data_IF_385394189294
#
_entry.id   IF_385394189294
#
_cell.length_a   1.000
_cell.length_b   1.000
_cell.length_c   1.000
_cell.angle_alpha   90.00
_cell.angle_beta   90.00
_cell.angle_gamma   90.00
#
_symmetry.space_group_name_H-M   'P 1'
#
loop_
_entity.id
_entity.type
_entity.pdbx_description
1 polymer ?
#
# COMPACT_ATOMS: atom_id res chain seq x y z
N UNK A 1 -17.51 7.88 7.59
CA UNK A 1 -18.16 7.79 6.16
C UNK A 1 -17.28 8.73 5.47
N UNK A 2 -16.39 9.42 6.60
CA UNK A 2 -15.38 10.27 5.64
C UNK A 2 -14.63 9.60 4.62
N UNK A 3 -14.15 8.08 4.35
CA UNK A 3 -13.20 7.72 2.95
C UNK A 3 -14.34 7.87 2.04
N UNK A 4 -15.30 7.70 2.01
CA UNK A 4 -16.09 7.73 0.27
C UNK A 4 -15.90 9.29 -0.03
N UNK A 5 -15.80 10.58 0.97
CA UNK A 5 -16.23 11.32 0.05
C UNK A 5 -14.99 11.84 -0.34
N UNK A 6 -13.60 11.37 0.10
CA UNK A 6 -12.15 11.69 0.22
C UNK A 6 -11.62 11.01 -1.05
N UNK A 7 -12.36 9.95 -1.76
CA UNK A 7 -11.90 9.07 -2.88
C UNK A 7 -12.31 9.81 -4.14
N UNK A 8 -11.09 9.79 -4.64
CA UNK A 8 -10.85 10.30 -5.77
C UNK A 8 -12.01 9.14 -7.01
N UNK A 9 -13.21 10.10 -7.61
CA UNK A 9 -13.99 9.55 -8.37
C UNK A 9 -13.90 8.91 -9.64
N UNK A 10 -12.46 9.47 -9.92
CA UNK A 10 -11.77 9.05 -11.66
C UNK A 10 -11.04 7.69 -10.76
N UNK A 11 -10.61 7.36 -9.49
CA UNK A 11 -9.92 6.09 -9.60
C UNK A 11 -11.31 4.94 -8.55
N UNK A 12 -12.14 5.45 -8.37
CA UNK A 12 -13.65 4.41 -8.41
C UNK A 12 -14.25 4.18 -9.65
N UNK A 13 -14.58 5.05 -10.99
CA UNK A 13 -14.56 4.71 -12.24
C UNK A 13 -14.07 3.72 -12.34
N UNK A 14 -12.43 4.37 -12.75
CA UNK A 14 -11.54 3.03 -13.34
C UNK A 14 -11.31 1.95 -12.47
N UNK A 15 -11.28 1.77 -11.10
CA UNK A 15 -10.88 0.25 -10.48
C UNK A 15 -12.32 -0.53 -10.60
N UNK A 16 -13.75 0.06 -11.06
CA UNK A 16 -14.75 -0.80 -11.46
C UNK A 16 -14.60 -1.42 -12.99
N UNK A 17 -13.84 -0.41 -13.66
CA UNK A 17 -13.80 -0.75 -14.93
C UNK A 17 -12.35 -2.38 -15.00
N UNK A 18 -11.85 -1.84 -14.37
CA UNK A 18 -10.57 -2.76 -14.41
C UNK A 18 -11.04 -3.89 -13.73
N UNK A 19 -11.90 -3.68 -12.51
CA UNK A 19 -12.16 -5.09 -11.91
C UNK A 19 -13.12 -6.38 -12.81
N UNK A 20 -13.97 -5.61 -13.72
CA UNK A 20 -14.82 -6.22 -14.70
C UNK A 20 -14.13 -6.82 -15.70
N UNK A 21 -12.98 -6.68 -16.05
CA UNK A 21 -11.81 -7.00 -17.31
C UNK A 21 -12.04 -8.33 -17.55
N UNK A 22 -11.74 -9.18 -18.39
CA UNK A 22 -11.93 -10.90 -18.51
C UNK A 22 -10.33 -10.83 -17.84
N UNK A 23 -9.20 -10.10 -18.47
CA UNK A 23 -8.12 -10.85 -17.68
C UNK A 23 -7.40 -10.67 -16.61
N UNK A 24 -7.54 -9.26 -16.44
CA UNK A 24 -8.01 -9.00 -15.03
C UNK A 24 -8.44 -9.97 -13.63
N UNK A 25 -9.81 -10.37 -13.61
CA UNK A 25 -10.68 -11.46 -13.43
C UNK A 25 -9.38 -12.92 -13.36
N UNK A 26 -8.98 -13.15 -14.45
CA UNK A 26 -8.34 -14.95 -14.51
C UNK A 26 -7.10 -14.23 -13.87
N UNK A 27 -6.04 -13.11 -13.89
CA UNK A 27 -5.24 -13.15 -13.14
C UNK A 27 -5.23 -12.99 -11.47
N UNK A 28 -6.37 -12.41 -10.88
CA UNK A 28 -6.99 -12.46 -9.27
C UNK A 28 -7.07 -14.00 -8.79
N UNK A 29 -8.15 -15.14 -10.18
CA UNK A 29 -8.52 -15.87 -10.00
C UNK A 29 -6.55 -16.87 -9.69
N UNK A 30 -6.46 -16.99 -10.94
CA UNK A 30 -4.78 -17.02 -10.41
C UNK A 30 -3.80 -17.08 -9.25
N UNK A 31 -4.12 -15.97 -9.14
CA UNK A 31 -3.57 -15.31 -7.42
C UNK A 31 -3.98 -16.14 -6.35
N UNK A 32 -5.21 -16.30 -6.25
CA UNK A 32 -6.06 -16.59 -4.82
C UNK A 32 -5.70 -17.94 -4.67
N UNK A 33 -5.71 -18.76 -5.59
CA UNK A 33 -4.98 -20.19 -5.86
C UNK A 33 -3.77 -20.69 -5.23
N UNK A 34 -2.89 -19.28 -5.69
CA UNK A 34 -1.83 -19.94 -5.47
C UNK A 34 -1.40 -18.84 -3.71
N UNK A 35 -2.43 -18.22 -2.65
CA UNK A 35 -2.63 -17.11 -1.69
C UNK A 35 -2.34 -18.18 -1.04
N UNK A 36 -1.34 -18.82 0.23
CA UNK A 36 -1.17 -19.49 0.99
C UNK A 36 -1.25 -18.52 2.44
N UNK A 37 -1.78 -18.63 3.24
CA UNK A 37 -1.58 -17.85 4.57
C UNK A 37 -0.47 -17.66 5.47
N UNK A 38 0.74 -17.49 4.60
CA UNK A 38 1.85 -17.44 5.22
C UNK A 38 2.41 -15.89 5.10
N UNK A 39 2.07 -14.71 4.99
CA UNK A 39 2.10 -13.33 4.97
C UNK A 39 2.71 -13.22 6.41
N UNK A 40 2.25 -13.33 7.36
CA UNK A 40 2.26 -12.88 8.53
C UNK A 40 3.63 -13.81 9.28
N UNK A 41 3.50 -15.15 8.92
CA UNK A 41 4.39 -15.87 9.13
C UNK A 41 5.65 -15.51 8.98
N UNK A 42 5.77 -14.66 7.37
CA UNK A 42 6.72 -14.34 6.76
C UNK A 42 7.20 -12.97 7.10
N UNK A 43 6.69 -12.34 7.62
CA UNK A 43 7.50 -10.79 8.14
C UNK A 43 7.47 -11.05 10.02
N UNK A 44 7.01 -12.33 10.51
CA UNK A 44 7.39 -12.51 11.69
C UNK A 44 9.11 -12.87 11.17
N UNK A 45 9.31 -13.65 10.15
CA UNK A 45 10.87 -14.10 10.22
C UNK A 45 12.09 -12.70 9.93
N UNK A 46 11.27 -11.76 9.04
CA UNK A 46 12.17 -10.51 8.32
C UNK A 46 11.49 -8.86 9.01
N UNK A 47 10.92 -8.74 9.51
CA UNK A 47 10.14 -7.62 10.29
C UNK A 47 9.82 -8.08 11.94
N UNK A 48 10.15 -6.95 12.54
CA UNK A 48 9.92 -6.78 13.90
C UNK A 48 8.44 -5.90 13.92
N UNK A 49 7.15 -6.54 14.64
CA UNK A 49 6.04 -6.59 15.03
C UNK A 49 6.23 -5.21 16.10
N UNK A 50 5.55 -4.20 15.62
CA UNK A 50 5.73 -2.96 16.52
C UNK A 50 4.48 -3.16 17.50
N UNK A 51 4.67 -3.67 18.45
CA UNK A 51 3.27 -3.19 20.02
C UNK A 51 2.90 -2.27 20.65
N UNK A 52 2.21 -2.04 21.26
CA UNK A 52 2.09 -0.91 22.18
C UNK A 52 3.25 -1.11 23.61
N UNK A 53 4.08 -1.70 23.76
CA UNK A 53 4.90 -2.41 24.53
C UNK A 53 6.37 -2.08 24.10
N UNK A 54 6.59 -1.94 23.11
CA UNK A 54 7.62 -1.79 22.43
C UNK A 54 7.86 -0.36 21.61
N UNK A 55 6.82 0.22 20.95
CA UNK A 55 6.62 1.53 20.23
C UNK A 55 5.28 2.30 20.57
N UNK A 56 5.21 2.63 21.42
CA UNK A 56 3.85 2.83 21.98
C UNK A 56 2.84 4.48 21.06
N UNK A 57 3.94 5.28 20.30
CA UNK A 57 3.75 6.24 19.82
C UNK A 57 3.58 6.00 18.50
N UNK A 58 4.01 4.94 17.63
CA UNK A 58 4.09 4.01 16.47
C UNK A 58 2.73 3.30 16.39
N UNK A 59 2.05 3.05 17.68
CA UNK A 59 1.20 2.18 17.47
C UNK A 59 -0.48 3.48 17.67
N UNK A 60 0.00 4.41 18.66
CA UNK A 60 -1.35 5.34 18.83
C UNK A 60 -1.39 6.49 17.27
N UNK A 61 -0.49 6.11 16.68
CA UNK A 61 -0.57 6.97 15.40
C UNK A 61 -1.45 6.05 14.65
N UNK A 62 -0.89 4.60 14.42
CA UNK A 62 -1.75 3.14 13.81
C UNK A 62 -3.89 3.58 14.21
N UNK A 63 -3.71 3.68 15.71
CA UNK A 63 -4.98 3.93 16.14
C UNK A 63 -5.74 5.19 16.02
N UNK A 64 -5.18 5.84 15.93
CA UNK A 64 -5.40 7.32 15.10
C UNK A 64 -6.15 7.51 13.89
N UNK A 65 -5.41 7.01 12.77
CA UNK A 65 -5.73 6.62 11.50
C UNK A 65 -6.99 5.62 11.48
N UNK A 66 -6.45 4.43 11.95
CA UNK A 66 -8.20 4.15 12.01
C UNK A 66 -9.03 4.41 11.92
N UNK A 67 -8.89 5.12 13.33
CA UNK A 67 -10.14 6.04 13.95
C UNK A 67 -11.10 7.09 12.97
N UNK A 68 -10.14 7.88 12.06
CA UNK A 68 -10.06 8.68 11.27
C UNK A 68 -10.76 8.36 9.90
N UNK A 69 -10.27 7.38 9.93
CA UNK A 69 -10.50 6.27 8.61
C UNK A 69 -11.67 5.25 8.20
N UNK A 70 -11.77 5.28 9.93
CA UNK A 70 -13.21 4.14 10.14
C UNK A 70 -12.93 2.87 9.21
N UNK A 71 -11.79 2.78 10.20
CA UNK A 71 -11.33 1.08 9.68
C UNK A 71 -11.28 0.13 10.92
N UNK A 72 -12.26 -0.95 10.46
CA UNK A 72 -12.73 -1.88 11.64
C UNK A 72 -11.55 -3.44 11.63
N UNK A 73 -10.90 -3.10 10.58
CA UNK A 73 -9.74 -4.53 10.28
C UNK A 73 -8.70 -4.00 11.03
N UNK A 74 -8.31 -5.47 12.29
CA UNK A 74 -7.19 -5.05 12.86
C UNK A 74 -6.36 -4.73 11.93
N UNK A 75 -5.49 -3.87 12.32
CA UNK A 75 -4.00 -3.41 11.48
C UNK A 75 -2.62 -3.51 12.36
N UNK A 76 -1.85 -4.43 12.08
CA UNK A 76 -0.70 -4.92 12.48
C UNK A 76 0.70 -4.26 11.79
N UNK A 77 1.76 -3.28 12.66
CA UNK A 77 2.45 -2.52 12.21
C UNK A 77 4.02 -3.48 12.23
N UNK A 78 4.47 -3.25 11.44
CA UNK A 78 6.10 -3.98 11.31
C UNK A 78 6.82 -2.97 10.57
N UNK A 79 8.06 -2.92 11.48
CA UNK A 79 9.41 -2.56 10.76
C UNK A 79 10.36 -3.19 9.96
N UNK A 80 10.63 -3.14 8.97
CA UNK A 80 11.88 -4.13 8.61
C UNK A 80 13.47 -3.41 8.14
N UNK A 81 14.55 -3.83 8.06
CA UNK A 81 16.01 -3.11 8.49
C UNK A 81 16.11 -2.95 6.88
N UNK A 82 16.29 -1.48 6.49
CA UNK A 82 16.23 -0.95 5.05
C UNK A 82 16.59 0.22 5.10
N UNK A 83 17.30 0.33 3.85
CA UNK A 83 17.96 2.01 3.49
C UNK A 83 17.38 2.79 2.94
N UNK A 84 16.32 2.27 2.37
CA UNK A 84 15.40 3.58 1.74
C UNK A 84 14.20 3.67 2.57
N UNK A 85 13.62 4.93 2.52
CA UNK A 85 12.22 5.32 2.75
C UNK A 85 11.26 4.76 2.34
N UNK A 86 10.94 3.44 2.30
CA UNK A 86 9.44 2.70 2.48
C UNK A 86 8.27 2.34 2.86
N UNK A 87 7.44 1.99 2.93
CA UNK A 87 5.86 1.88 3.84
C UNK A 87 5.36 0.56 2.44
N UNK A 88 3.96 0.48 3.17
CA UNK A 88 3.18 -0.27 2.38
C UNK A 88 2.51 -1.46 3.16
N UNK A 89 1.30 -1.55 2.54
CA UNK A 89 0.01 -2.10 2.97
C UNK A 89 0.04 -3.78 2.28
N UNK A 90 -0.72 -4.66 2.77
CA UNK A 90 -0.73 -5.85 2.44
C UNK A 90 -2.31 -6.37 2.28
N UNK A 91 -2.52 -7.00 1.50
CA UNK A 91 -3.83 -7.81 1.37
C UNK A 91 -4.40 -7.99 2.78
N UNK A 92 -5.33 -8.30 3.35
CA UNK A 92 -5.88 -8.18 4.29
C UNK A 92 -5.67 -9.77 4.55
N UNK A 93 -5.22 -10.34 5.44
CA UNK A 93 -5.26 -12.23 5.49
C UNK A 93 -5.90 -12.36 6.95
N UNK A 94 -6.42 -13.30 7.12
CA UNK A 94 -7.25 -13.74 8.44
C UNK A 94 -7.66 -12.43 9.10
N UNK A 95 -8.52 -11.92 8.43
CA UNK A 95 -9.20 -10.25 9.48
C UNK A 95 -7.96 -9.68 9.79
N UNK A 96 -7.18 -9.36 9.31
CA UNK A 96 -5.66 -8.38 9.69
C UNK A 96 -5.19 -7.68 8.40
N UNK A 97 -4.62 -6.63 8.50
CA UNK A 97 -3.95 -6.01 7.81
C UNK A 97 -2.56 -5.38 8.06
N UNK A 98 -1.27 -5.79 7.37
CA UNK A 98 -0.28 -5.55 7.72
C UNK A 98 0.35 -4.60 7.15
N UNK A 99 0.57 -3.46 8.00
CA UNK A 99 1.56 -2.42 7.17
C UNK A 99 2.95 -2.16 7.88
N UNK A 100 4.04 -1.93 6.71
CA UNK A 100 4.90 -2.57 6.54
C UNK A 100 5.69 -1.08 6.67
N UNK A 101 6.60 -0.63 7.50
CA UNK A 101 8.15 0.46 7.02
C UNK A 101 9.24 -0.01 6.92
N UNK A 102 9.72 0.77 6.48
CA UNK A 102 11.41 0.46 6.43
C UNK A 102 11.88 1.46 7.52
N UNK A 103 13.19 1.11 8.25
CA UNK A 103 13.76 1.25 9.71
C UNK A 103 14.71 2.87 9.18
N UNK A 104 14.59 3.31 7.95
CA UNK A 104 15.34 4.58 7.39
C UNK A 104 14.05 5.51 7.81
N UNK A 105 12.62 5.12 7.06
CA UNK A 105 11.27 5.91 7.33
C UNK A 105 10.97 6.17 8.89
N UNK A 106 11.13 5.03 9.67
CA UNK A 106 10.98 4.81 10.76
C UNK A 106 11.82 6.15 11.48
N UNK A 107 13.27 6.10 11.68
CA UNK A 107 14.03 6.96 11.89
C UNK A 107 13.83 9.02 11.75
N UNK A 108 13.36 8.58 10.10
CA UNK A 108 13.77 9.86 9.68
C UNK A 108 12.25 10.75 9.74
N UNK A 109 11.13 10.60 10.02
CA UNK A 109 9.86 10.79 9.95
C UNK A 109 9.21 11.39 11.41
N UNK A 110 8.96 12.65 11.78
CA UNK A 110 8.40 12.82 12.74
C UNK A 110 7.04 12.40 12.94
N UNK A 111 5.68 12.19 13.70
CA UNK A 111 5.11 12.10 13.88
C UNK A 111 4.07 12.26 12.81
N UNK A 112 3.72 13.73 12.49
CA UNK A 112 2.83 13.60 11.65
C UNK A 112 3.26 13.69 10.39
N UNK A 113 4.36 13.32 10.07
CA UNK A 113 4.64 12.66 8.65
C UNK A 113 4.62 11.15 8.15
N UNK A 114 4.67 10.21 10.12
CA UNK A 114 4.63 8.77 9.95
C UNK A 114 2.93 8.72 9.72
N UNK A 115 2.54 9.71 10.28
CA UNK A 115 0.70 9.86 10.18
C UNK A 115 0.30 9.95 9.32
N UNK A 116 0.68 10.54 8.19
CA UNK A 116 0.43 10.46 6.93
C UNK A 116 0.64 9.19 6.09
N UNK A 117 2.00 8.79 6.26
CA UNK A 117 2.20 7.63 5.93
C UNK A 117 1.42 6.54 5.60
N UNK A 118 1.53 6.50 7.40
CA UNK A 118 -0.03 5.33 7.84
C UNK A 118 -1.43 5.49 7.24
N UNK A 119 -1.66 6.52 6.83
CA UNK A 119 -3.08 6.85 6.92
C UNK A 119 -2.90 6.96 5.01
N UNK A 120 -2.21 7.25 4.47
CA UNK A 120 -1.87 7.03 3.07
C UNK A 120 -1.66 5.31 2.84
N UNK A 121 -0.85 4.62 3.90
CA UNK A 121 -1.16 2.45 3.13
C UNK A 121 -2.82 2.50 3.68
N UNK A 122 -3.56 2.97 4.35
CA UNK A 122 -5.06 2.62 4.94
C UNK A 122 -5.41 3.06 4.03
N UNK A 123 -5.21 4.17 3.20
CA UNK A 123 -5.95 5.01 1.86
C UNK A 123 -5.83 3.48 0.83
N UNK A 124 -4.65 3.31 0.49
CA UNK A 124 -4.78 1.59 -0.29
C UNK A 124 -6.02 0.33 -0.25
N UNK A 125 -5.73 0.31 1.37
CA UNK A 125 -6.77 -1.15 1.96
C UNK A 125 -8.26 -0.33 1.66
N UNK A 126 -8.52 0.95 2.25
CA UNK A 126 -9.87 0.91 2.42
C UNK A 126 -10.29 1.01 1.11
N UNK A 127 -10.12 1.21 -0.12
CA UNK A 127 -10.38 1.69 -1.39
C UNK A 127 -9.92 -0.17 -1.71
N UNK A 128 -9.48 -1.00 -1.73
CA UNK A 128 -9.33 -2.13 -2.01
C UNK A 128 -8.51 -1.72 -3.40
N UNK A 129 -7.26 -1.36 -3.36
CA UNK A 129 -6.60 -1.46 -4.23
C UNK A 129 -5.66 -2.39 -4.42
N UNK A 130 -5.31 -3.14 -3.64
CA UNK A 130 -4.71 -4.66 -3.77
C UNK A 130 -5.59 -5.70 -4.59
N UNK A 131 -6.77 -5.38 -4.60
CA UNK A 131 -7.67 -6.21 -5.43
C UNK A 131 -6.98 -5.97 -7.07
N UNK A 132 -6.38 -5.23 -7.45
CA UNK A 132 -6.08 -4.97 -9.23
C UNK A 132 -4.46 -5.16 -8.86
N UNK A 133 -4.22 -6.51 -9.79
CA UNK A 133 -3.02 -7.21 -9.46
C UNK A 133 -1.82 -6.16 -10.62
N UNK A 134 -1.91 -4.90 -10.02
CA UNK A 134 -0.75 -4.00 -11.13
C UNK A 134 0.35 -4.37 -11.08
N UNK A 135 0.72 -5.18 -10.24
CA UNK A 135 2.48 -5.52 -10.21
C UNK A 135 2.66 -6.47 -11.18
N UNK A 136 1.93 -7.75 -11.52
CA UNK A 136 1.71 -8.44 -12.25
C UNK A 136 1.31 -7.96 -13.80
N UNK A 137 -0.18 -6.99 -14.07
CA UNK A 137 -0.10 -6.56 -15.16
C UNK A 137 1.28 -5.92 -15.76
N UNK A 138 2.09 -4.72 -14.93
CA UNK A 138 3.38 -4.08 -15.43
C UNK A 138 4.54 -5.05 -15.62
N UNK A 139 4.77 -6.03 -14.88
CA UNK A 139 5.73 -7.00 -15.39
C UNK A 139 5.08 -8.33 -16.36
N UNK A 140 3.80 -8.29 -17.03
CA UNK A 140 3.38 -8.93 -18.13
C UNK A 140 3.22 -8.43 -18.91
N UNK A 141 3.16 -6.84 -19.39
CA UNK A 141 2.53 -5.92 -19.99
C UNK A 141 2.59 -6.22 -21.66
N UNK A 142 3.48 -7.20 -22.01
CA UNK A 142 3.62 -7.74 -23.69
C UNK A 142 2.47 -8.59 -23.69
N UNK A 143 2.32 -8.75 -23.02
CA UNK A 143 1.33 -10.25 -23.22
C UNK A 143 -0.56 -9.51 -22.85
N UNK A 144 -0.82 -8.65 -22.59
CA UNK A 144 -1.86 -7.84 -22.50
C UNK A 144 -2.00 -7.15 -23.71
N UNK A 145 -3.12 -6.46 -23.60
CA UNK A 145 -3.82 -5.60 -25.03
C UNK A 145 -3.09 -4.38 -24.32
N UNK A 146 -2.57 -3.48 -25.00
CA UNK A 146 -2.17 -2.29 -24.58
C UNK A 146 -3.16 -0.78 -24.15
N UNK A 147 -4.42 -0.83 -24.03
CA UNK A 147 -5.54 -0.25 -23.59
C UNK A 147 -5.87 -0.71 -22.37
N UNK A 148 -5.47 -2.05 -21.60
CA UNK A 148 -5.88 -2.51 -20.71
C UNK A 148 -4.32 -1.42 -19.64
N UNK A 149 -3.08 -1.95 -20.30
CA UNK A 149 -2.20 -1.16 -19.67
C UNK A 149 -2.51 0.25 -19.33
N UNK A 150 -2.53 0.86 -20.00
CA UNK A 150 -2.56 2.08 -20.22
C UNK A 150 -3.73 2.79 -19.36
N UNK A 151 -4.89 1.99 -19.20
CA UNK A 151 -6.24 1.78 -18.21
C UNK A 151 -5.56 1.89 -16.81
N UNK A 152 -4.61 0.69 -16.36
CA UNK A 152 -4.35 0.41 -15.30
C UNK A 152 -2.97 1.68 -14.92
N UNK A 153 -2.44 1.89 -15.54
CA UNK A 153 -1.42 3.09 -15.42
C UNK A 153 -2.39 4.35 -15.10
N UNK A 154 -3.49 4.77 -16.11
CA UNK A 154 -4.06 5.94 -15.15
C UNK A 154 -4.61 5.52 -14.08
N UNK A 155 -5.16 4.76 -13.56
CA UNK A 155 -5.94 4.13 -12.00
C UNK A 155 -5.14 4.30 -11.23
N UNK A 156 -3.84 3.62 -11.27
CA UNK A 156 -3.02 3.61 -10.42
C UNK A 156 -2.28 4.98 -9.99
N UNK A 157 -2.41 6.37 -10.43
CA UNK A 157 -2.23 7.84 -10.60
C UNK A 157 -3.34 7.65 -10.08
N UNK A 158 -4.87 8.06 -9.64
CA UNK A 158 -5.96 8.45 -9.10
C UNK A 158 -5.94 7.58 -7.74
N UNK A 159 -5.75 6.26 -7.89
CA UNK A 159 -5.48 5.50 -6.39
C UNK A 159 -4.56 6.26 -5.81
N UNK A 160 -3.47 6.22 -6.21
CA UNK A 160 -2.44 7.59 -5.42
C UNK A 160 -2.82 8.65 -4.85
N UNK A 161 -3.98 9.57 -5.61
CA UNK A 161 -4.58 10.70 -4.80
C UNK A 161 -5.37 10.51 -3.81
N UNK A 162 -6.00 9.30 -4.34
CA UNK A 162 -7.00 8.68 -3.38
C UNK A 162 -6.72 8.84 -1.79
N UNK A 163 -5.42 7.52 -2.12
CA UNK A 163 -4.50 7.49 -0.92
C UNK A 163 -3.85 9.00 -0.25
N UNK A 164 -3.68 9.36 -0.96
CA UNK A 164 -2.52 11.12 -0.62
C UNK A 164 -3.64 11.57 -0.12
N UNK A 165 -4.78 11.47 -0.09
CA UNK A 165 -6.25 12.51 0.66
C UNK A 165 -6.61 11.70 1.75
N UNK A 166 -6.32 9.99 1.70
CA UNK A 166 -6.41 9.76 3.21
C UNK A 166 -5.43 9.81 4.07
N UNK A 167 -4.20 10.26 3.99
CA UNK A 167 -2.93 10.51 4.47
C UNK A 167 -3.38 11.72 5.04
N UNK A 168 -3.56 12.71 4.30
CA UNK A 168 -3.79 14.07 4.57
C UNK A 168 -4.80 14.26 5.79
N UNK A 169 -6.28 13.49 5.43
CA UNK A 169 -7.23 13.53 6.38
C UNK A 169 -7.04 13.35 8.01
N UNK A 170 -5.62 12.15 7.84
CA UNK A 170 -5.15 11.59 9.02
C UNK A 170 -4.35 13.24 10.05
N UNK A 171 -3.24 13.59 9.03
CA UNK A 171 -2.39 14.86 9.68
C UNK A 171 -3.90 15.69 9.74
N UNK A 172 -4.66 16.11 8.80
CA UNK A 172 -5.71 17.65 9.44
C UNK A 172 -4.62 18.60 9.13
N UNK A 173 -3.69 18.75 8.44
CA UNK A 173 -3.01 19.69 8.24
C UNK A 173 -2.16 19.49 6.80
N UNK A 174 -1.77 20.35 5.99
CA UNK A 174 -0.60 20.45 5.20
C UNK A 174 0.71 20.34 5.14
N UNK A 175 1.26 20.56 6.07
CA UNK A 175 2.68 20.78 5.94
C UNK A 175 3.63 19.94 6.29
N UNK A 176 2.74 19.18 7.07
CA UNK A 176 3.50 17.51 7.20
C UNK A 176 3.37 16.61 5.61
N UNK A 177 2.36 16.57 5.07
CA UNK A 177 2.52 16.22 4.47
C UNK A 177 3.06 16.83 3.18
N UNK A 178 3.69 18.28 2.90
CA UNK A 178 4.69 18.69 1.80
C UNK A 178 5.98 18.04 2.86
N UNK A 179 6.40 18.04 3.48
CA UNK A 179 7.53 17.50 4.54
C UNK A 179 7.58 16.21 4.07
N UNK A 180 6.69 14.94 3.96
CA UNK A 180 6.88 13.57 3.83
C UNK A 180 7.16 13.63 2.38
N UNK A 181 6.53 14.41 1.42
CA UNK A 181 7.01 13.81 -0.16
C UNK A 181 7.90 14.66 -0.33
N UNK A 182 8.78 15.65 0.58
CA UNK A 182 9.67 16.00 0.48
C UNK A 182 11.02 14.82 0.74
N UNK A 183 10.77 14.17 1.66
CA UNK A 183 11.64 13.36 2.39
C UNK A 183 11.44 11.97 1.21
N UNK A 184 10.45 11.49 1.11
CA UNK A 184 10.40 10.44 0.06
C UNK A 184 10.98 10.86 -1.41
N UNK A 185 11.02 12.25 -1.78
CA UNK A 185 11.50 12.40 -2.87
C UNK A 185 13.06 12.17 -2.81
N UNK A 186 13.46 12.88 -1.89
CA UNK A 186 14.88 12.78 -1.43
C UNK A 186 15.53 11.16 -1.30
N UNK A 187 14.64 10.31 -0.74
CA UNK A 187 14.70 8.81 -1.05
C UNK A 187 15.26 8.36 -2.08
N UNK A 188 13.90 9.07 -2.95
CA UNK A 188 13.90 8.56 -4.26
C UNK A 188 14.92 8.83 -5.82
N UNK A 189 15.43 9.94 -4.99
CA UNK A 189 16.47 10.59 -5.89
C UNK A 189 18.19 10.04 -6.15
N UNK A 190 18.10 8.81 -4.81
CA UNK A 190 19.46 8.56 -5.07
C UNK A 190 19.41 6.75 -5.55
N UNK A 191 18.15 6.30 -6.06
CA UNK A 191 18.16 5.26 -6.35
C UNK A 191 16.94 5.91 -7.91
N UNK A 192 17.42 5.55 -9.46
CA UNK A 192 16.44 5.75 -9.99
C UNK A 192 15.49 4.25 -10.11
N UNK A 193 14.41 4.42 -10.32
CA UNK A 193 13.10 3.66 -10.43
C UNK A 193 12.44 3.01 -9.03
N UNK A 194 11.44 3.54 -8.86
CA UNK A 194 10.86 2.98 -7.51
C UNK A 194 10.46 1.47 -7.91
N UNK A 195 10.71 0.81 -7.28
CA UNK A 195 10.61 -0.51 -6.78
C UNK A 195 9.53 -0.82 -5.55
N UNK A 196 8.37 0.04 -5.59
CA UNK A 196 7.30 -0.80 -4.56
C UNK A 196 7.56 -2.28 -4.72
N UNK A 197 7.64 -2.48 -3.03
CA UNK A 197 7.59 -4.23 -3.18
C UNK A 197 8.51 -4.92 -3.77
N UNK A 198 9.56 -4.96 -4.55
CA UNK A 198 10.76 -6.18 -5.33
C UNK A 198 11.31 -7.39 -4.19
N UNK A 199 10.49 -7.10 -3.05
CA UNK A 199 11.14 -7.73 -2.33
C UNK A 199 10.58 -8.87 -1.42
N UNK A 200 9.24 -8.31 -1.51
CA UNK A 200 8.22 -9.69 -0.75
C UNK A 200 7.23 -9.64 -1.97
N UNK A 201 7.80 -9.88 -3.90
CA UNK A 201 7.57 -10.98 -4.53
C UNK A 201 8.02 -11.96 -4.17
N UNK A 202 7.04 -13.04 -3.68
CA UNK A 202 7.15 -14.66 -3.81
C UNK A 202 6.87 -14.64 -5.77
N UNK A 203 8.26 -15.21 -5.57
CA UNK A 203 8.64 -15.02 -7.23
C UNK A 203 7.76 -16.39 -7.66
N UNK A 204 7.54 -15.96 -8.48
CA UNK A 204 6.24 -16.71 -9.95
C UNK A 204 7.49 -18.01 -10.08
N UNK A 205 7.24 -18.35 -9.58
CA UNK A 205 7.91 -20.55 -10.37
C UNK A 205 7.00 -20.27 -11.51
N UNK A 206 7.76 -19.78 -12.45
CA UNK A 206 7.38 -20.57 -13.75
C UNK A 206 5.94 -20.86 -14.18
N UNK A 207 4.72 -19.92 -14.48
CA UNK A 207 3.74 -19.83 -15.09
C UNK A 207 4.23 -19.49 -16.77
N UNK A 208 4.88 -20.29 -17.67
CA UNK A 208 3.43 -20.62 -18.95
C UNK A 208 4.32 -21.41 -19.72
N UNK A 209 3.94 -22.67 -19.36
CA UNK A 209 3.44 -23.95 -20.96
C UNK A 209 2.53 -23.94 -21.42
#
# INVERSE_FOLDING_TARGET
MVPDTIRSEVDRHLSVQLLQDQHIQRIQAAMEEHQSSQTRRSLLARALRLSPSISPKECEIVDHCCSVLDVETEVELYVYSGSEMNAGCTQPEDGRVFILVSSSLLESFEHDELCFVVGHELGHHIYSHHSIPLSFLLAHHQNLPPQLVLLAHRWQRHAEVSADRAGIACVGRRDPVARAFSNCLRGCVQHQVLPRFRHLSIKPRNFIR
#
